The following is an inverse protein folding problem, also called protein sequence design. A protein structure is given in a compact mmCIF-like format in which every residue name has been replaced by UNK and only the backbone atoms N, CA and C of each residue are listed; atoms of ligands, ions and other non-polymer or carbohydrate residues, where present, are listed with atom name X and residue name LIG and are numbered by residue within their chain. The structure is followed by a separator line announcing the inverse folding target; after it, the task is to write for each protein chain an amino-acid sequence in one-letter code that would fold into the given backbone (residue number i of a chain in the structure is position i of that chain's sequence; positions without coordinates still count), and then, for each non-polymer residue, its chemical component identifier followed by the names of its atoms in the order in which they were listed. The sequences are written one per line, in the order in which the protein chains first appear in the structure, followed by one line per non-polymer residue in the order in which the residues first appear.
data_IF_973249727577
#
_entry.id   IF_973249727577
#
_cell.length_a   1.000
_cell.length_b   1.000
_cell.length_c   1.000
_cell.angle_alpha   90.00
_cell.angle_beta   90.00
_cell.angle_gamma   90.00
#
_symmetry.space_group_name_H-M   'P 1'
#
loop_
_entity.id
_entity.type
_entity.pdbx_description
1 polymer ?
#
# COMPACT_ATOMS: atom_id res chain seq x y z
N UNK A 1 0.94 2.33 9.48
CA UNK A 1 1.10 1.43 8.17
C UNK A 1 2.76 1.88 7.94
N UNK A 2 3.54 1.25 7.95
CA UNK A 2 5.08 1.70 7.40
C UNK A 2 4.88 1.38 5.57
N UNK A 3 4.98 2.96 4.94
CA UNK A 3 5.63 3.13 3.67
C UNK A 3 6.74 2.69 3.82
N UNK A 4 6.73 1.85 2.33
CA UNK A 4 8.03 1.50 1.94
C UNK A 4 8.38 2.52 0.62
N UNK A 5 9.52 2.87 0.41
CA UNK A 5 10.19 4.36 -0.15
C UNK A 5 10.46 3.59 -2.14
N UNK A 6 9.84 2.66 -2.52
CA UNK A 6 10.25 2.06 -3.81
C UNK A 6 11.51 3.09 -5.03
N UNK A 7 12.56 2.64 -5.40
CA UNK A 7 13.36 3.78 -5.92
C UNK A 7 13.15 2.89 -7.78
N UNK A 8 13.04 4.58 -8.69
CA UNK A 8 13.30 3.77 -9.56
C UNK A 8 13.92 4.58 -10.68
N UNK A 9 15.06 4.17 -11.10
CA UNK A 9 15.94 5.16 -11.71
C UNK A 9 15.20 6.08 -13.10
N UNK A 10 15.34 6.97 -13.22
CA UNK A 10 14.39 8.17 -13.89
C UNK A 10 15.30 7.94 -15.21
N UNK A 11 14.42 8.56 -16.09
CA UNK A 11 14.41 8.77 -17.83
C UNK A 11 14.37 10.28 -17.80
N UNK A 12 15.67 11.13 -17.82
CA UNK A 12 15.61 12.78 -17.94
C UNK A 12 14.80 13.16 -18.81
N UNK A 13 13.90 13.97 -19.11
CA UNK A 13 13.06 14.37 -20.12
C UNK A 13 11.68 13.83 -19.99
N UNK A 14 11.86 12.86 -19.31
CA UNK A 14 10.32 12.08 -19.71
C UNK A 14 9.34 12.93 -18.08
N UNK A 15 7.92 12.83 -18.20
CA UNK A 15 7.37 13.22 -17.54
C UNK A 15 7.20 12.14 -16.69
N UNK A 16 6.46 12.75 -15.51
CA UNK A 16 6.13 11.53 -14.43
C UNK A 16 5.36 10.65 -14.22
N UNK A 17 4.39 11.26 -14.75
CA UNK A 17 3.09 10.42 -14.98
C UNK A 17 3.79 9.23 -15.98
N UNK A 18 4.23 9.67 -17.36
CA UNK A 18 4.41 8.48 -18.40
C UNK A 18 5.52 7.59 -17.66
N UNK A 19 6.41 8.45 -17.35
CA UNK A 19 7.78 7.54 -15.99
C UNK A 19 6.47 6.67 -15.23
N UNK A 20 6.36 6.63 -14.53
CA UNK A 20 5.03 5.59 -13.98
C UNK A 20 4.75 4.81 -14.94
N UNK A 21 4.47 4.82 -15.59
CA UNK A 21 3.19 3.80 -16.67
C UNK A 21 4.49 2.98 -17.14
N UNK A 22 5.60 3.71 -17.92
CA UNK A 22 6.46 2.59 -18.66
C UNK A 22 7.83 2.15 -17.94
N UNK A 23 8.37 2.81 -16.39
CA UNK A 23 9.47 2.29 -15.71
C UNK A 23 8.55 1.64 -14.81
N UNK A 24 8.06 2.32 -13.79
CA UNK A 24 7.34 1.61 -12.97
C UNK A 24 6.40 0.71 -13.05
N UNK A 25 6.12 0.10 -14.41
CA UNK A 25 4.72 -0.07 -14.54
C UNK A 25 3.67 -0.40 -14.12
N UNK A 26 3.30 0.46 -13.27
CA UNK A 26 1.89 1.21 -12.57
C UNK A 26 0.75 1.06 -13.37
N UNK A 27 -0.28 1.13 -13.56
CA UNK A 27 -1.45 1.52 -13.76
C UNK A 27 -1.94 3.02 -13.94
N UNK A 28 -2.66 3.33 -14.99
CA UNK A 28 -2.85 4.74 -14.75
C UNK A 28 -3.65 5.39 -14.07
N UNK A 29 -4.50 4.49 -13.29
CA UNK A 29 -5.06 4.71 -12.06
C UNK A 29 -4.40 4.87 -10.92
N UNK A 30 -3.55 3.66 -10.19
CA UNK A 30 -2.70 3.96 -9.27
C UNK A 30 -1.28 5.16 -9.44
N UNK A 31 -1.17 5.19 -10.64
CA UNK A 31 -0.40 6.58 -11.06
C UNK A 31 -0.66 8.05 -10.60
N UNK A 32 -2.05 8.02 -10.84
CA UNK A 32 -2.90 9.20 -10.18
C UNK A 32 -3.17 9.18 -8.89
N UNK A 33 -3.63 7.94 -8.04
CA UNK A 33 -4.02 7.99 -6.85
C UNK A 33 -2.32 8.74 -6.34
N UNK A 34 -1.26 7.70 -6.82
CA UNK A 34 -0.12 8.43 -5.56
C UNK A 34 0.39 9.26 -5.91
N UNK A 35 -0.02 10.19 -7.09
CA UNK A 35 0.53 11.47 -7.57
C UNK A 35 -0.31 12.84 -6.42
N UNK A 36 -2.02 11.99 -6.65
CA UNK A 36 -2.57 12.69 -5.99
C UNK A 36 -2.42 12.74 -4.18
N UNK A 37 -2.05 11.71 -4.04
CA UNK A 37 -1.84 11.62 -2.45
C UNK A 37 -0.60 12.26 -2.01
N UNK A 38 0.00 12.81 -3.26
CA UNK A 38 1.78 13.11 -2.80
C UNK A 38 2.93 12.08 -2.27
N UNK A 39 2.43 10.95 -2.85
CA UNK A 39 3.77 9.58 -2.70
C UNK A 39 4.61 9.69 -3.39
N UNK A 40 5.02 10.56 -4.17
CA UNK A 40 6.06 10.73 -5.32
C UNK A 40 6.97 11.65 -5.25
N UNK A 41 8.12 11.14 -5.19
CA UNK A 41 9.69 12.05 -4.41
C UNK A 41 10.03 11.88 -5.63
N UNK A 42 11.34 13.16 -5.84
CA UNK A 42 12.06 13.49 -6.50
C UNK A 42 13.88 12.74 -5.77
N UNK A 43 14.99 12.60 -6.68
CA UNK A 43 16.21 12.30 -5.76
C UNK A 43 16.37 13.17 -4.92
N UNK A 44 15.60 14.26 -4.58
CA UNK A 44 16.23 15.56 -3.59
C UNK A 44 14.91 15.43 -2.30
N UNK A 45 14.00 14.35 -2.27
CA UNK A 45 12.69 14.06 -1.43
C UNK A 45 11.42 15.17 -1.67
N UNK A 46 11.84 15.94 -2.64
CA UNK A 46 10.46 16.44 -3.30
C UNK A 46 9.39 16.00 -3.70
N UNK A 47 7.95 16.42 -3.72
CA UNK A 47 6.67 15.99 -4.07
C UNK A 47 7.16 15.83 -5.45
N UNK A 48 6.44 15.00 -6.01
CA UNK A 48 6.55 15.68 -8.00
C UNK A 48 5.14 15.35 -8.13
N UNK A 49 4.29 16.85 -8.78
CA UNK A 49 3.51 16.57 -9.05
C UNK A 49 2.94 16.22 -10.49
N UNK A 50 1.40 15.97 -10.63
CA UNK A 50 1.45 15.75 -12.38
C UNK A 50 1.79 16.41 -13.89
N UNK A 51 2.54 16.14 -14.65
CA UNK A 51 2.78 16.60 -15.38
C UNK A 51 4.43 17.30 -15.38
N UNK A 52 4.86 17.04 -14.11
CA UNK A 52 6.33 17.95 -13.90
C UNK A 52 7.09 17.01 -14.59
N UNK A 53 8.29 17.19 -15.21
CA UNK A 53 9.58 16.50 -16.20
C UNK A 53 10.47 16.07 -15.17
N UNK A 54 10.61 15.20 -15.36
CA UNK A 54 12.37 14.58 -14.67
C UNK A 54 13.45 15.00 -14.49
N UNK A 55 14.06 15.49 -13.99
CA UNK A 55 15.14 15.78 -14.10
C UNK A 55 16.86 15.46 -13.32
N UNK A 56 16.25 14.57 -12.18
CA UNK A 56 17.04 13.82 -10.90
C UNK A 56 17.20 12.66 -11.56
N UNK A 57 17.80 11.59 -10.62
CA UNK A 57 18.73 10.78 -11.67
C UNK A 57 17.44 9.00 -10.73
N UNK A 58 16.92 9.52 -9.79
CA UNK A 58 15.95 8.43 -9.35
C UNK A 58 14.74 9.19 -8.78
N UNK A 59 13.17 8.68 -8.71
CA UNK A 59 12.20 9.06 -8.05
C UNK A 59 12.11 7.72 -7.07
N UNK A 60 11.21 8.24 -5.89
CA UNK A 60 10.84 7.31 -4.95
C UNK A 60 9.19 7.01 -4.67
N UNK A 61 9.05 5.95 -4.81
CA UNK A 61 7.09 5.86 -4.33
C UNK A 61 7.03 5.52 -3.43
N UNK A 62 5.88 6.23 -2.43
CA UNK A 62 5.65 5.74 -1.39
C UNK A 62 4.57 4.66 -1.58
N UNK A 63 5.15 3.40 -1.39
CA UNK A 63 3.94 2.41 -1.84
C UNK A 63 3.84 1.75 0.01
N UNK A 64 2.47 1.39 -0.09
CA UNK A 64 2.38 0.39 1.25
C UNK A 64 2.56 -1.03 0.94
N UNK A 65 2.97 -1.45 1.73
CA UNK A 65 3.43 -3.10 2.04
C UNK A 65 3.29 -4.29 3.27
N UNK A 66 2.14 -4.76 2.87
CA UNK A 66 1.74 -5.36 4.11
C UNK A 66 2.78 -6.46 4.98
N UNK A 67 2.86 -5.71 6.26
CA UNK A 67 3.64 -6.63 7.22
C UNK A 67 2.89 -8.03 7.77
N UNK A 68 3.48 -9.03 7.57
CA UNK A 68 3.13 -10.14 8.05
C UNK A 68 3.60 -10.48 9.61
N UNK A 69 3.03 -11.20 10.64
CA UNK A 69 3.05 -11.30 11.76
C UNK A 69 3.02 -13.10 11.67
N UNK A 70 2.81 -13.63 10.83
CA UNK A 70 2.54 -15.24 10.41
C UNK A 70 0.99 -15.57 10.90
N UNK A 71 -0.13 -14.46 10.84
CA UNK A 71 -1.51 -14.63 10.73
C UNK A 71 -1.73 -14.93 9.22
N UNK A 72 -2.87 -16.17 9.30
CA UNK A 72 -2.98 -16.89 8.02
C UNK A 72 -4.39 -17.02 8.09
N UNK A 73 -5.21 -16.52 6.85
CA UNK A 73 -6.60 -16.94 6.45
C UNK A 73 -6.86 -18.75 7.15
N UNK A 74 -7.84 -18.22 8.06
CA UNK A 74 -8.84 -19.65 8.51
C UNK A 74 -9.37 -19.79 7.31
N UNK A 75 -9.79 -19.59 6.63
CA UNK A 75 -10.62 -20.16 4.76
C UNK A 75 -10.46 -18.95 4.03
N UNK A 76 -10.42 -19.25 2.54
CA UNK A 76 -10.08 -18.63 1.56
C UNK A 76 -10.43 -19.59 0.26
N UNK A 77 -10.68 -18.09 -0.39
CA UNK A 77 -11.82 -18.34 -1.74
C UNK A 77 -11.60 -17.47 -3.00
N UNK A 78 -11.49 -17.71 -3.89
CA UNK A 78 -11.37 -16.92 -4.86
C UNK A 78 -11.76 -15.30 -4.68
N UNK A 79 -12.94 -14.97 -4.02
CA UNK A 79 -13.63 -13.69 -3.85
C UNK A 79 -13.18 -13.21 -2.46
N UNK A 80 -12.89 -14.02 -1.38
CA UNK A 80 -13.16 -14.02 -0.45
C UNK A 80 -12.52 -14.44 0.64
N UNK A 81 -11.78 -13.72 1.83
CA UNK A 81 -11.02 -14.72 2.76
C UNK A 81 -11.72 -14.65 4.75
N UNK A 82 -11.55 -15.59 4.71
CA UNK A 82 -11.96 -15.69 7.01
C UNK A 82 -10.52 -15.52 7.59
N UNK A 83 -10.12 -14.16 8.43
CA UNK A 83 -9.47 -14.39 9.54
C UNK A 83 -9.65 -14.97 11.01
N UNK A 84 -9.03 -15.27 11.39
CA UNK A 84 -9.50 -15.47 12.76
C UNK A 84 -8.73 -14.61 13.69
N UNK A 85 -9.25 -13.17 13.78
CA UNK A 85 -8.58 -12.35 14.85
C UNK A 85 -8.35 -12.62 15.97
N UNK A 86 -7.09 -12.59 16.28
CA UNK A 86 -6.36 -12.29 18.01
C UNK A 86 -7.11 -11.75 18.60
N UNK A 87 -7.47 -11.33 19.89
CA UNK A 87 -8.09 -10.67 20.87
C UNK A 87 -6.44 -9.49 21.01
N UNK A 88 -6.32 -8.16 21.15
CA UNK A 88 -5.55 -7.02 21.15
C UNK A 88 -4.43 -6.60 19.53
N UNK A 89 -5.45 -7.76 18.54
CA UNK A 89 -5.06 -6.53 17.04
C UNK A 89 -6.27 -5.81 16.72
N UNK A 90 -5.92 -4.79 16.04
CA UNK A 90 -6.53 -3.92 15.77
C UNK A 90 -6.98 -4.97 14.57
N UNK A 91 -8.23 -4.03 13.42
CA UNK A 91 -8.37 -4.48 12.35
C UNK A 91 -8.19 -3.26 11.08
N UNK A 92 -7.30 -1.96 11.20
CA UNK A 92 -6.79 -1.40 10.54
C UNK A 92 -6.49 -0.50 11.44
N UNK A 93 -5.43 0.13 10.90
CA UNK A 93 -4.62 1.26 11.16
C UNK A 93 -5.27 2.45 11.93
N UNK A 94 -5.17 3.15 12.63
CA UNK A 94 -6.07 4.22 13.47
C UNK A 94 -5.13 5.21 13.84
N UNK A 95 -3.92 5.41 13.54
CA UNK A 95 -2.93 6.42 13.13
C UNK A 95 -1.88 5.78 12.35
N UNK A 96 -0.92 7.27 11.55
CA UNK A 96 -0.05 6.67 10.60
C UNK A 96 1.07 5.94 11.14
N UNK A 97 1.22 5.91 12.33
CA UNK A 97 2.68 5.46 13.50
C UNK A 97 2.04 3.75 14.05
N UNK A 98 0.44 3.45 13.52
CA UNK A 98 0.47 1.96 14.08
C UNK A 98 1.82 1.43 13.28
N UNK A 99 2.05 0.63 14.41
CA UNK A 99 3.30 -0.46 13.52
C UNK A 99 2.66 -1.48 12.65
N UNK A 100 1.29 -2.25 13.46
CA UNK A 100 0.59 -3.49 12.90
C UNK A 100 -1.04 -3.50 13.03
N UNK A 101 -1.53 -3.90 12.26
CA UNK A 101 -2.86 -4.23 12.23
C UNK A 101 -3.56 -5.45 11.09
N UNK A 102 -4.70 -6.22 11.34
CA UNK A 102 -4.73 -7.59 10.52
C UNK A 102 -5.20 -6.71 9.35
N UNK A 103 -5.16 -5.63 8.64
CA UNK A 103 -5.05 -5.32 7.07
C UNK A 103 -3.70 -5.59 6.34
N UNK A 104 -2.51 -4.85 7.53
CA UNK A 104 -1.36 -5.67 7.13
C UNK A 104 -1.57 -7.24 6.51
N UNK A 105 -1.75 -7.77 7.43
CA UNK A 105 -2.01 -9.10 7.22
C UNK A 105 -2.61 -9.63 5.91
N UNK A 106 -3.75 -9.23 5.53
CA UNK A 106 -4.82 -9.10 4.29
C UNK A 106 -3.77 -8.63 2.84
N UNK A 107 -3.56 -7.29 3.15
CA UNK A 107 -2.47 -7.31 2.03
C UNK A 107 -1.66 -7.80 1.73
N UNK A 108 -0.69 -8.32 2.86
CA UNK A 108 0.70 -9.54 2.52
C UNK A 108 -0.06 -10.69 1.75
N UNK A 109 -1.12 -11.61 2.15
CA UNK A 109 -1.75 -12.11 1.12
C UNK A 109 -2.35 -12.02 0.13
N UNK A 110 -3.32 -11.10 -0.01
CA UNK A 110 -3.99 -10.91 -0.78
C UNK A 110 -3.84 -9.45 -1.80
N UNK A 111 -2.84 -8.55 -0.99
CA UNK A 111 -2.34 -7.67 -2.54
C UNK A 111 -3.29 -6.49 -2.24
N UNK A 112 -2.41 -5.49 -2.61
CA UNK A 112 -3.09 -4.08 -1.98
C UNK A 112 -4.48 -3.80 -2.39
N UNK A 113 -5.35 -3.94 -3.03
CA UNK A 113 -6.60 -4.16 -3.43
C UNK A 113 -7.58 -4.88 -2.06
N UNK A 114 -7.20 -5.39 -1.61
CA UNK A 114 -7.49 -6.42 -0.61
C UNK A 114 -7.85 -5.66 0.89
N UNK A 115 -9.24 -5.42 1.44
CA UNK A 115 -9.64 -4.62 2.37
C UNK A 115 -10.50 -5.48 2.88
N UNK A 116 -10.80 -4.88 4.50
CA UNK A 116 -11.77 -5.78 5.34
C UNK A 116 -13.19 -5.33 4.84
N UNK A 117 -14.43 -6.61 4.90
CA UNK A 117 -15.70 -6.12 4.80
C UNK A 117 -16.50 -5.38 6.19
N UNK A 118 -15.98 -5.94 7.25
CA UNK A 118 -16.28 -5.71 8.25
C UNK A 118 -15.20 -5.18 9.10
N UNK A 119 -15.91 -3.98 10.60
CA UNK A 119 -14.68 -4.24 11.47
C UNK A 119 -15.41 -4.28 13.07
N UNK A 120 -14.45 -5.53 13.80
CA UNK A 120 -14.31 -5.45 15.17
C UNK A 120 -13.46 -5.18 15.91
N UNK A 121 -13.63 -5.10 16.91
CA UNK A 121 -12.81 -4.09 18.40
C UNK A 121 -11.25 -4.72 18.55
N UNK A 122 -10.86 -3.94 18.98
CA UNK A 122 -9.21 -4.49 18.93
C UNK A 122 -8.99 -6.04 19.94
N UNK A 123 -10.04 -5.70 21.17
CA UNK A 123 -9.82 -6.46 22.75
C UNK A 123 -10.82 -7.60 22.03
N UNK A 124 -11.50 -7.70 20.94
CA UNK A 124 -12.73 -8.68 20.69
C UNK A 124 -11.62 -9.33 19.67
N UNK A 125 -11.80 -10.97 19.90
CA UNK A 125 -11.74 -11.87 19.11
C UNK A 125 -12.43 -12.57 18.02
N UNK A 126 -12.07 -13.03 16.70
CA UNK A 126 -13.39 -13.53 16.15
C UNK A 126 -12.74 -13.75 14.71
N UNK A 127 -13.91 -13.79 13.97
CA UNK A 127 -13.80 -14.19 12.40
C UNK A 127 -13.95 -12.59 11.58
N UNK A 128 -13.60 -12.77 11.37
CA UNK A 128 -13.26 -11.19 10.05
C UNK A 128 -13.05 -11.44 8.95
N UNK A 129 -14.33 -11.07 7.97
CA UNK A 129 -14.66 -11.37 6.38
C UNK A 129 -13.40 -10.34 5.84
N UNK A 130 -13.20 -10.45 4.44
CA UNK A 130 -12.25 -9.55 4.16
C UNK A 130 -12.49 -10.35 2.39
N UNK A 131 -11.96 -9.13 1.46
CA UNK A 131 -12.37 -9.27 -0.20
C UNK A 131 -11.32 -8.12 -0.90
#
# INVERSE_FOLDING_TARGET
MPFLFKKYNTVKGKKVQQFLLDEAKLSSSVSQKLLAKNRVFDDQGNILKNGQILKGEYIQVAVFEGRTRGLKPMFEVQDFAVFDKPSGVMVHPTRKTTEYCLLDEIRHHFGEQADLAHRIDAETSGLVLVA
#
